data_IF_628959814556
#
_entry.id   IF_628959814556
#
_cell.length_a   1.000
_cell.length_b   1.000
_cell.length_c   1.000
_cell.angle_alpha   90.00
_cell.angle_beta   90.00
_cell.angle_gamma   90.00
#
_symmetry.space_group_name_H-M   'P 1'
#
loop_
_entity.id
_entity.type
_entity.pdbx_description
1 polymer ?
#
# COMPACT_ATOMS: atom_id res chain seq x y z
N UNK A 1 -44.39 2.98 -13.37
CA UNK A 1 -44.92 1.87 -12.49
C UNK A 1 -44.17 2.65 -10.87
N UNK A 2 -45.36 1.96 -10.00
CA UNK A 2 -44.60 2.65 -8.49
C UNK A 2 -43.69 1.41 -7.87
N UNK A 3 -43.22 0.40 -8.46
CA UNK A 3 -42.06 -0.18 -8.34
C UNK A 3 -40.54 0.73 -8.02
N UNK A 4 -40.61 1.73 -9.29
CA UNK A 4 -39.00 2.13 -9.50
C UNK A 4 -38.78 3.15 -8.30
N UNK A 5 -39.77 3.66 -7.94
CA UNK A 5 -39.52 4.92 -6.53
C UNK A 5 -39.31 4.23 -5.38
N UNK A 6 -39.86 2.92 -5.14
CA UNK A 6 -39.30 1.53 -4.22
C UNK A 6 -38.12 1.01 -4.26
N UNK A 7 -37.72 0.72 -5.63
CA UNK A 7 -36.24 0.21 -5.73
C UNK A 7 -34.91 1.58 -5.77
N UNK A 8 -35.66 2.85 -5.65
CA UNK A 8 -34.73 3.96 -5.51
C UNK A 8 -34.54 4.25 -4.39
N UNK A 9 -35.32 4.25 -3.68
CA UNK A 9 -35.55 4.49 -1.75
C UNK A 9 -35.15 3.37 -1.20
N UNK A 10 -34.85 1.73 -1.38
CA UNK A 10 -34.03 0.83 -1.12
C UNK A 10 -32.85 1.05 -1.50
N UNK A 11 -31.87 1.28 -2.77
CA UNK A 11 -30.79 1.37 -3.48
C UNK A 11 -30.18 3.17 -2.52
N UNK A 12 -30.92 4.13 -2.20
CA UNK A 12 -30.52 5.12 -1.16
C UNK A 12 -30.08 4.52 0.24
N UNK A 13 -31.06 3.89 0.29
CA UNK A 13 -30.73 3.30 2.24
C UNK A 13 -30.00 2.57 1.87
N UNK A 14 -29.34 1.73 1.09
CA UNK A 14 -28.30 0.92 1.49
C UNK A 14 -27.27 1.43 1.50
N UNK A 15 -26.75 2.74 0.38
CA UNK A 15 -25.63 3.58 -0.15
C UNK A 15 -25.36 4.34 1.66
N UNK A 16 -26.67 4.68 2.35
CA UNK A 16 -26.53 5.37 3.13
C UNK A 16 -25.64 4.36 4.30
N UNK A 17 -26.29 3.17 4.64
CA UNK A 17 -25.54 2.10 5.39
C UNK A 17 -24.45 2.08 5.29
N UNK A 18 -23.79 1.82 3.97
CA UNK A 18 -22.51 1.47 3.78
C UNK A 18 -21.35 2.77 4.02
N UNK A 19 -22.29 3.68 3.69
CA UNK A 19 -21.36 5.20 3.78
C UNK A 19 -21.12 5.47 5.76
N UNK A 20 -22.03 5.01 6.42
CA UNK A 20 -21.74 5.13 7.87
C UNK A 20 -20.74 3.89 8.60
N UNK A 21 -20.36 2.71 7.51
CA UNK A 21 -19.87 1.69 7.94
C UNK A 21 -18.64 1.83 7.44
N UNK A 22 -18.58 2.58 6.70
CA UNK A 22 -17.00 3.50 6.39
C UNK A 22 -16.30 4.45 7.21
N UNK A 23 -17.31 5.36 7.91
CA UNK A 23 -17.31 6.22 8.67
C UNK A 23 -16.96 5.62 9.96
N UNK A 24 -17.47 4.90 10.24
CA UNK A 24 -17.41 4.01 11.58
C UNK A 24 -16.11 3.34 11.93
N UNK A 25 -15.71 3.07 10.60
CA UNK A 25 -14.04 2.46 10.54
C UNK A 25 -13.66 1.52 11.02
N UNK A 26 -12.80 1.05 10.61
CA UNK A 26 -11.24 -0.05 11.17
C UNK A 26 -10.52 0.71 12.08
N UNK A 27 -10.87 2.15 12.74
CA UNK A 27 -10.01 2.88 13.29
C UNK A 27 -9.39 2.44 13.69
N UNK A 28 -9.48 1.76 15.32
CA UNK A 28 -9.30 1.36 16.20
C UNK A 28 -8.02 0.45 16.65
N UNK A 29 -8.58 -0.68 15.87
CA UNK A 29 -7.70 -1.86 15.66
C UNK A 29 -6.34 -1.50 15.10
N UNK A 30 -6.50 -1.02 13.50
CA UNK A 30 -5.15 -0.84 12.92
C UNK A 30 -4.25 0.42 13.96
N UNK A 31 -4.96 1.17 14.24
CA UNK A 31 -4.15 2.26 14.90
C UNK A 31 -3.82 2.13 16.34
N UNK A 32 -4.04 0.76 16.78
CA UNK A 32 -3.76 0.33 18.29
C UNK A 32 -2.32 -0.86 17.45
N UNK A 33 -2.27 -1.37 16.59
CA UNK A 33 -1.69 -2.76 16.18
C UNK A 33 -0.08 -1.64 15.78
N UNK A 34 -0.39 -0.09 15.41
CA UNK A 34 0.39 0.52 14.56
C UNK A 34 1.39 1.40 16.03
N UNK A 35 0.75 1.66 17.06
CA UNK A 35 0.99 1.88 18.85
C UNK A 35 2.27 1.05 19.14
N UNK A 36 1.47 -0.01 19.11
CA UNK A 36 2.41 -1.26 19.44
C UNK A 36 3.62 -1.58 18.87
N UNK A 37 3.72 -1.49 17.57
CA UNK A 37 4.78 -1.67 16.27
C UNK A 37 5.70 -0.19 16.92
N UNK A 38 5.18 0.92 16.95
CA UNK A 38 6.36 1.74 17.04
C UNK A 38 6.95 1.81 18.59
N UNK A 39 5.89 1.35 19.86
CA UNK A 39 6.71 0.81 20.63
C UNK A 39 7.61 -0.29 20.65
N UNK A 40 7.66 -1.06 20.13
CA UNK A 40 8.42 -2.04 19.86
C UNK A 40 9.81 -1.57 19.63
N UNK A 41 9.17 -0.99 18.40
CA UNK A 41 10.77 -0.19 17.77
C UNK A 41 11.10 0.69 18.39
N UNK A 42 10.79 1.44 19.41
CA UNK A 42 11.13 2.47 20.21
C UNK A 42 11.96 1.89 21.23
N UNK A 43 11.93 0.90 22.00
CA UNK A 43 12.00 0.12 23.18
C UNK A 43 13.74 -0.73 22.70
N UNK A 44 13.91 -0.93 21.64
CA UNK A 44 15.11 -1.39 21.18
C UNK A 44 16.66 -0.77 21.08
N UNK A 45 16.64 0.78 21.49
CA UNK A 45 17.30 1.26 21.65
C UNK A 45 17.88 1.85 22.91
N UNK A 46 17.24 0.99 24.22
CA UNK A 46 18.55 1.60 25.16
C UNK A 46 18.65 -0.02 25.86
N UNK A 47 18.83 -0.69 25.89
CA UNK A 47 19.93 -2.14 25.91
C UNK A 47 20.81 -2.11 25.27
N UNK A 48 22.26 -1.37 25.70
CA UNK A 48 23.28 -2.32 25.21
C UNK A 48 23.79 -3.71 25.38
N UNK A 49 23.38 -4.49 24.27
CA UNK A 49 23.62 -6.45 24.47
C UNK A 49 25.14 -6.15 23.99
N UNK A 50 25.70 -6.64 25.01
CA UNK A 50 26.68 -7.46 25.14
C UNK A 50 27.45 -8.34 23.57
N UNK A 51 28.16 -7.90 23.14
CA UNK A 51 28.59 -9.55 22.19
C UNK A 51 28.89 -10.47 22.73
N UNK A 52 27.72 -11.04 22.85
CA UNK A 52 28.18 -12.96 23.37
C UNK A 52 27.63 -13.58 22.25
N UNK A 53 27.96 -14.03 21.52
CA UNK A 53 28.37 -15.22 20.77
C UNK A 53 27.27 -16.22 21.18
N UNK A 54 26.23 -16.25 20.45
CA UNK A 54 25.58 -17.21 20.38
C UNK A 54 25.44 -18.32 19.28
N UNK A 55 26.98 -19.18 18.77
CA UNK A 55 26.66 -20.04 18.18
C UNK A 55 25.56 -21.03 18.66
N UNK A 56 24.41 -20.80 17.95
CA UNK A 56 23.35 -22.28 18.04
C UNK A 56 23.50 -22.05 16.44
N UNK A 57 23.79 -22.72 15.55
CA UNK A 57 23.25 -23.44 14.13
C UNK A 57 22.52 -24.48 14.25
N UNK A 58 21.38 -23.81 13.76
CA UNK A 58 20.46 -24.69 13.55
C UNK A 58 20.62 -25.65 12.37
N UNK A 59 20.25 -27.07 12.21
CA UNK A 59 21.31 -27.77 11.19
C UNK A 59 20.22 -28.15 10.61
N UNK A 60 19.43 -27.81 9.55
CA UNK A 60 18.00 -27.38 8.84
C UNK A 60 17.90 -26.88 7.67
N UNK A 61 19.11 -25.84 7.21
CA UNK A 61 18.48 -25.11 6.63
C UNK A 61 20.05 -25.60 5.33
N UNK A 62 19.85 -26.61 4.13
CA UNK A 62 20.13 -26.25 3.33
C UNK A 62 19.21 -25.07 1.92
N UNK A 63 19.67 -24.47 2.03
CA UNK A 63 19.63 -23.41 0.60
C UNK A 63 20.46 -22.81 0.01
N UNK A 64 21.19 -22.39 -0.63
CA UNK A 64 22.47 -22.25 -0.96
C UNK A 64 22.60 -21.13 -1.16
N UNK A 65 23.70 -20.43 -0.66
CA UNK A 65 24.58 -19.17 -0.49
C UNK A 65 24.99 -18.91 -2.01
N UNK A 66 23.78 -18.55 -2.39
CA UNK A 66 24.09 -17.29 -3.60
C UNK A 66 25.62 -16.50 -3.78
N UNK A 67 26.96 -16.76 -3.08
CA UNK A 67 27.38 -15.26 -3.12
C UNK A 67 27.58 -14.31 -4.39
N UNK A 68 26.83 -13.01 -3.93
CA UNK A 68 26.37 -12.42 -5.24
C UNK A 68 27.54 -11.30 -5.04
N UNK A 69 28.67 -11.22 -6.14
CA UNK A 69 29.69 -10.17 -5.99
C UNK A 69 29.30 -8.67 -6.33
N UNK A 70 28.84 -7.93 -5.31
CA UNK A 70 28.55 -6.35 -5.75
C UNK A 70 29.55 -5.75 -5.60
N UNK A 71 30.80 -5.54 -6.52
CA UNK A 71 31.56 -4.96 -6.81
C UNK A 71 31.97 -4.63 -8.46
N UNK A 72 30.65 -4.30 -9.20
CA UNK A 72 30.13 -3.66 -9.97
C UNK A 72 29.42 -2.18 -9.94
N UNK A 73 30.01 -0.47 -10.18
CA UNK A 73 28.85 0.80 -9.68
C UNK A 73 27.94 0.62 -11.49
N UNK A 74 26.71 -0.82 -11.33
CA UNK A 74 25.90 -0.29 -12.40
C UNK A 74 25.27 1.13 -12.40
N UNK A 75 25.41 1.62 -13.09
CA UNK A 75 24.98 3.41 -13.33
C UNK A 75 23.70 2.99 -14.19
N UNK A 76 22.70 3.15 -13.12
CA UNK A 76 21.40 2.39 -13.33
C UNK A 76 20.44 3.08 -12.91
N UNK A 77 20.49 4.75 -13.44
CA UNK A 77 19.44 5.88 -13.79
C UNK A 77 18.69 4.87 -14.29
N UNK A 78 16.97 5.02 -14.40
CA UNK A 78 16.15 4.35 -15.30
C UNK A 78 15.97 5.80 -16.81
N UNK A 79 16.64 4.88 -17.62
CA UNK A 79 16.78 6.29 -18.66
C UNK A 79 15.52 6.29 -19.14
N UNK A 80 14.77 7.88 -19.03
CA UNK A 80 13.36 8.13 -19.39
C UNK A 80 12.16 7.56 -19.85
N UNK A 81 11.24 7.48 -18.82
CA UNK A 81 10.29 5.82 -19.36
C UNK A 81 9.60 6.71 -20.93
N UNK A 82 9.46 5.66 -21.65
CA UNK A 82 9.15 5.86 -23.04
C UNK A 82 7.57 5.68 -22.91
N UNK A 83 6.69 7.02 -22.76
CA UNK A 83 5.16 6.99 -22.68
C UNK A 83 4.80 6.30 -23.65
N UNK A 84 4.03 5.38 -23.83
CA UNK A 84 3.41 4.77 -24.79
C UNK A 84 2.82 5.36 -25.80
N UNK A 85 1.65 5.01 -26.65
CA UNK A 85 0.90 5.89 -26.71
C UNK A 85 -0.04 6.71 -26.24
N UNK A 86 0.03 8.12 -26.43
CA UNK A 86 -0.55 9.05 -25.38
C UNK A 86 -2.44 9.43 -25.80
N UNK A 87 -2.54 9.16 -27.32
CA UNK A 87 -3.66 9.54 -28.34
C UNK A 87 -5.02 9.70 -27.70
N UNK A 88 -5.30 8.31 -26.74
CA UNK A 88 -6.93 8.48 -25.71
C UNK A 88 -7.05 9.71 -24.55
N UNK A 89 -5.44 9.84 -23.95
CA UNK A 89 -5.69 10.61 -23.13
C UNK A 89 -5.42 12.38 -23.73
N UNK A 90 -5.24 12.50 -24.70
CA UNK A 90 -5.41 13.84 -25.68
C UNK A 90 -6.83 14.06 -25.92
N UNK A 91 -7.08 12.95 -26.51
CA UNK A 91 -8.87 13.34 -26.78
C UNK A 91 -9.54 13.39 -25.93
N UNK A 92 -9.27 12.81 -24.60
CA UNK A 92 -10.39 13.13 -22.83
C UNK A 92 -9.77 14.53 -22.65
N UNK A 93 -8.94 14.75 -22.78
CA UNK A 93 -8.15 16.15 -22.46
C UNK A 93 -8.69 17.24 -23.49
N UNK A 94 -9.19 17.33 -24.44
CA UNK A 94 -9.68 18.19 -26.12
C UNK A 94 -11.26 17.98 -25.47
N UNK A 95 -12.06 16.85 -25.08
CA UNK A 95 -12.99 17.04 -24.50
C UNK A 95 -13.32 17.80 -23.52
N UNK A 96 -12.85 17.78 -22.48
CA UNK A 96 -12.89 18.29 -21.27
C UNK A 96 -12.51 19.69 -21.67
N UNK A 97 -11.83 19.88 -22.60
CA UNK A 97 -11.36 21.95 -22.83
C UNK A 97 -12.60 21.85 -23.37
N UNK A 98 -13.10 21.53 -24.42
CA UNK A 98 -14.31 21.77 -24.88
C UNK A 98 -15.83 22.00 -24.41
N UNK A 99 -15.75 21.33 -22.93
CA UNK A 99 -16.70 20.94 -21.73
C UNK A 99 -16.90 22.26 -21.09
N UNK A 100 -15.91 23.30 -21.04
CA UNK A 100 -15.61 24.08 -20.16
C UNK A 100 -15.86 25.38 -20.96
N UNK A 101 -16.08 25.33 -22.04
CA UNK A 101 -15.59 26.49 -23.01
C UNK A 101 -17.25 26.99 -23.19
#
# INVERSE_FOLDING_TARGET
PPGMAEELSELLREFHQVMEDFERGPASQYQQHLQELKRRAGQSDDSGIDELESASTSPGSSLSSSEEHLNTPADTYPTKAKLGDTQELEEFIADLDKALE
#
